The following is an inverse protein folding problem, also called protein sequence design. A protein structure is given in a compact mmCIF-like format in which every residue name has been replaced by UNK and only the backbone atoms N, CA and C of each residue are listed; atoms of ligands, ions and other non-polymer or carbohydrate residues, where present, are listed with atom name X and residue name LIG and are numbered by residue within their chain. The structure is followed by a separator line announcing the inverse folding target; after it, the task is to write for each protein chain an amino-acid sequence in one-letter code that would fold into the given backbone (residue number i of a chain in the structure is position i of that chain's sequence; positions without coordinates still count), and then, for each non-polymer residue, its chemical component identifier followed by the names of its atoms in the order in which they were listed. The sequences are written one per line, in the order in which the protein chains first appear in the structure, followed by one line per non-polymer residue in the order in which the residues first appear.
data_IF_010303410805
#
_entry.id   IF_010303410805
#
_cell.length_a   1.000
_cell.length_b   1.000
_cell.length_c   1.000
_cell.angle_alpha   90.00
_cell.angle_beta   90.00
_cell.angle_gamma   90.00
#
_symmetry.space_group_name_H-M   'P 1'
#
loop_
_entity.id
_entity.type
_entity.pdbx_description
1 polymer ?
#
# COMPACT_ATOMS: atom_id res chain seq x y z
N UNK A 1 -8.73 -5.27 6.07
CA UNK A 1 -8.73 -4.74 6.88
C UNK A 1 -9.10 -3.81 7.64
N UNK A 2 -9.94 -2.87 7.83
CA UNK A 2 -10.32 -1.36 8.01
C UNK A 2 -9.98 -0.88 9.89
N UNK A 3 -8.83 -0.15 9.87
CA UNK A 3 -9.00 -0.21 11.54
C UNK A 3 -9.05 1.32 11.65
N UNK A 4 -10.39 1.81 12.52
CA UNK A 4 -10.15 3.34 12.81
C UNK A 4 -10.16 3.48 14.17
N UNK A 5 -9.81 4.73 14.51
CA UNK A 5 -9.20 5.74 16.08
C UNK A 5 -10.55 6.12 16.47
N UNK A 6 -10.74 6.52 17.13
CA UNK A 6 -11.82 7.16 18.11
C UNK A 6 -11.55 8.30 19.14
N UNK A 7 -12.21 9.48 19.02
CA UNK A 7 -11.68 10.18 20.29
C UNK A 7 -11.55 9.53 21.44
N UNK A 8 -12.79 8.95 21.61
CA UNK A 8 -13.47 8.41 22.84
C UNK A 8 -12.20 7.23 23.54
N UNK A 9 -11.50 6.52 22.15
CA UNK A 9 -10.71 5.68 22.18
C UNK A 9 -9.30 6.43 23.02
N UNK A 10 -9.09 7.52 22.53
CA UNK A 10 -7.69 8.09 22.83
C UNK A 10 -7.64 8.82 24.38
N UNK A 11 -9.26 9.28 24.79
CA UNK A 11 -9.55 9.65 25.92
C UNK A 11 -9.33 8.45 27.30
N UNK A 12 -9.69 7.45 26.57
CA UNK A 12 -9.48 6.30 27.41
C UNK A 12 -7.82 5.73 27.88
N UNK A 13 -7.59 5.96 26.67
CA UNK A 13 -5.84 5.25 26.49
C UNK A 13 -4.83 6.65 27.06
N UNK A 14 -5.13 7.81 26.63
CA UNK A 14 -3.91 8.47 26.98
C UNK A 14 -3.38 8.45 28.50
N UNK A 15 -4.51 8.07 29.60
CA UNK A 15 -4.06 8.50 30.99
C UNK A 15 -3.56 7.19 32.03
N UNK A 16 -3.88 5.79 30.65
CA UNK A 16 -3.26 4.90 30.84
C UNK A 16 -2.14 4.59 30.23
N UNK A 17 -1.70 5.06 29.50
CA UNK A 17 -0.22 5.01 28.61
C UNK A 17 0.31 6.34 29.27
N UNK A 18 0.00 7.28 30.02
CA UNK A 18 0.75 7.86 31.09
C UNK A 18 1.57 7.48 31.63
N UNK A 19 0.52 6.31 32.76
CA UNK A 19 1.09 5.92 34.64
C UNK A 19 1.80 4.81 33.72
N UNK A 20 2.07 3.84 32.40
CA UNK A 20 3.05 3.36 32.06
C UNK A 20 4.27 3.10 31.90
N UNK A 21 5.34 2.98 32.16
CA UNK A 21 6.57 2.92 32.18
C UNK A 21 6.86 2.35 30.49
N UNK A 22 8.04 2.51 30.23
CA UNK A 22 8.27 2.33 28.84
C UNK A 22 8.27 0.72 28.64
N UNK A 23 9.06 0.19 29.82
CA UNK A 23 9.06 -1.35 29.47
C UNK A 23 7.56 -1.87 29.14
N UNK A 24 6.70 -1.40 29.82
CA UNK A 24 5.07 -1.81 29.89
C UNK A 24 4.43 -1.79 28.69
N UNK A 25 4.92 -0.34 28.18
CA UNK A 25 4.22 -0.22 26.49
C UNK A 25 4.80 -1.04 25.80
N UNK A 26 5.91 -1.20 25.80
CA UNK A 26 6.46 -2.35 24.82
C UNK A 26 5.90 -3.49 24.33
N UNK A 27 5.63 -3.75 26.14
CA UNK A 27 4.17 -5.33 25.97
C UNK A 27 3.15 -5.39 24.83
N UNK A 28 2.59 -4.36 25.21
CA UNK A 28 1.61 -4.12 24.17
C UNK A 28 1.23 -4.34 22.97
N UNK A 29 0.60 -5.25 22.69
CA UNK A 29 0.33 -5.69 21.24
C UNK A 29 0.32 -4.64 19.97
N UNK A 30 2.02 -4.95 19.26
CA UNK A 30 1.86 -4.15 17.91
C UNK A 30 2.28 -2.37 18.33
N UNK A 31 3.09 -2.52 19.93
CA UNK A 31 3.85 -1.86 20.01
C UNK A 31 5.72 -2.19 20.07
N UNK A 32 6.38 -1.93 19.20
CA UNK A 32 7.65 -2.06 18.94
C UNK A 32 8.74 -1.30 20.39
N UNK A 33 9.72 -2.13 21.07
CA UNK A 33 10.40 -1.67 21.53
C UNK A 33 10.91 0.23 21.47
N UNK A 34 11.08 0.07 20.05
CA UNK A 34 11.66 1.84 19.91
C UNK A 34 10.37 2.74 19.73
N UNK A 35 9.75 2.44 19.65
CA UNK A 35 7.62 2.93 19.63
C UNK A 35 7.16 3.27 21.16
N UNK A 36 8.04 2.55 22.01
CA UNK A 36 7.22 2.60 23.38
C UNK A 36 7.67 3.87 24.16
N UNK A 37 8.58 4.10 23.86
CA UNK A 37 9.13 5.70 24.37
C UNK A 37 7.96 7.14 23.72
N UNK A 38 7.26 6.59 22.67
CA UNK A 38 6.62 7.86 21.93
C UNK A 38 5.35 7.80 21.67
N UNK A 39 4.87 6.31 21.85
CA UNK A 39 2.98 6.15 21.55
C UNK A 39 2.38 7.16 22.40
N UNK A 40 2.99 7.18 23.87
CA UNK A 40 1.95 8.70 24.57
C UNK A 40 2.01 9.57 23.82
N UNK A 41 3.52 10.35 23.40
CA UNK A 41 3.13 11.44 23.20
C UNK A 41 2.46 11.48 21.43
N UNK A 42 2.48 10.57 20.74
CA UNK A 42 1.44 10.26 19.49
C UNK A 42 0.28 10.10 19.40
N UNK A 43 -0.35 9.30 20.88
CA UNK A 43 -1.26 9.48 21.13
C UNK A 43 -2.22 11.10 21.70
N UNK A 44 -1.34 11.78 22.33
CA UNK A 44 -1.90 13.14 22.43
C UNK A 44 -1.85 14.15 21.27
N UNK A 45 -0.53 13.78 20.64
CA UNK A 45 -0.84 14.77 19.16
C UNK A 45 -1.68 14.38 18.46
N UNK A 46 -2.34 12.86 18.62
CA UNK A 46 -3.43 12.44 17.33
C UNK A 46 -5.02 12.93 18.21
N UNK A 47 -4.88 13.41 19.24
CA UNK A 47 -5.94 13.81 20.00
C UNK A 47 -6.17 15.30 19.50
N UNK A 48 -4.91 15.98 19.95
CA UNK A 48 -4.83 17.07 19.82
C UNK A 48 -5.06 17.86 18.25
N UNK A 49 -4.55 16.72 17.27
CA UNK A 49 -5.33 17.38 15.66
C UNK A 49 -6.60 17.11 15.49
N UNK A 50 -7.41 15.82 16.38
CA UNK A 50 -8.67 15.70 16.10
C UNK A 50 -9.40 16.88 16.92
N UNK A 51 -9.43 16.85 17.99
CA UNK A 51 -9.89 18.26 18.36
C UNK A 51 -10.07 19.57 17.69
N UNK A 52 -8.53 20.18 17.57
CA UNK A 52 -8.31 20.56 16.56
C UNK A 52 -9.16 21.03 15.35
N UNK A 53 -9.18 19.83 14.64
CA UNK A 53 -10.11 19.56 13.22
C UNK A 53 -11.69 19.37 13.55
N UNK A 54 -12.06 19.00 14.43
CA UNK A 54 -13.33 18.81 14.96
C UNK A 54 -14.07 17.58 14.39
N UNK A 55 -13.04 16.53 14.43
CA UNK A 55 -13.00 15.07 13.92
C UNK A 55 -13.23 14.29 14.76
N UNK A 56 -14.20 13.20 14.81
CA UNK A 56 -14.36 12.27 16.16
C UNK A 56 -13.84 10.81 15.74
N UNK A 57 -13.60 10.84 14.51
CA UNK A 57 -13.34 9.70 14.16
C UNK A 57 -12.33 9.56 13.09
N UNK A 58 -11.51 8.62 12.58
CA UNK A 58 -10.13 8.48 11.22
C UNK A 58 -9.90 7.03 11.20
N UNK A 59 -10.11 7.16 10.22
CA UNK A 59 -9.33 5.42 9.68
C UNK A 59 -7.63 5.64 9.32
N UNK A 60 -7.39 4.65 9.60
CA UNK A 60 -5.87 4.44 9.65
C UNK A 60 -5.62 3.73 8.57
N UNK A 61 -4.96 4.38 7.61
CA UNK A 61 -4.35 4.25 6.29
C UNK A 61 -3.50 3.39 6.05
N UNK A 62 -3.78 2.24 5.55
CA UNK A 62 -2.65 1.26 5.04
C UNK A 62 -1.39 1.33 4.46
N UNK A 63 -1.01 3.08 3.82
CA UNK A 63 -0.27 3.57 3.07
C UNK A 63 0.33 4.47 3.78
N UNK A 64 1.29 5.27 3.38
CA UNK A 64 2.56 6.21 4.10
C UNK A 64 3.53 6.66 3.20
N UNK A 65 4.54 7.31 3.93
CA UNK A 65 5.23 8.09 2.91
C UNK A 65 5.98 7.27 2.01
N UNK A 66 6.63 6.16 2.35
CA UNK A 66 6.89 5.38 1.88
C UNK A 66 6.39 4.94 -0.14
N UNK A 67 5.29 4.36 0.11
CA UNK A 67 4.13 3.87 -1.08
C UNK A 67 3.88 5.18 -1.42
N UNK A 68 3.89 6.75 -0.85
CA UNK A 68 3.66 7.57 -2.37
C UNK A 68 4.78 8.42 -2.71
N UNK A 69 5.83 7.89 -2.29
CA UNK A 69 7.17 7.83 -3.35
C UNK A 69 7.49 7.12 -4.07
N UNK A 70 6.99 5.82 -3.49
CA UNK A 70 7.37 4.70 -4.97
C UNK A 70 6.13 4.84 -6.11
N UNK A 71 5.14 5.19 -5.63
CA UNK A 71 3.96 5.78 -6.32
C UNK A 71 4.32 6.86 -7.47
N UNK A 72 4.82 7.88 -6.65
CA UNK A 72 5.36 9.47 -7.73
C UNK A 72 7.01 9.21 -8.33
N UNK A 73 7.81 8.23 -8.00
CA UNK A 73 8.49 7.69 -8.68
C UNK A 73 8.23 7.25 -10.31
N UNK A 74 7.20 5.97 -9.38
CA UNK A 74 6.85 5.26 -11.05
C UNK A 74 5.32 6.20 -12.01
N UNK A 75 5.22 7.27 -11.21
CA UNK A 75 4.69 8.20 -12.19
C UNK A 75 5.49 9.08 -12.75
N UNK A 76 6.96 9.38 -12.46
CA UNK A 76 7.82 10.54 -13.11
C UNK A 76 8.39 9.62 -14.02
N UNK A 77 8.58 8.31 -14.09
CA UNK A 77 8.90 7.15 -15.07
C UNK A 77 8.39 6.82 -16.03
N UNK A 78 6.62 7.27 -15.74
CA UNK A 78 6.03 7.03 -17.00
C UNK A 78 6.12 8.69 -18.11
N UNK A 79 6.22 8.98 -17.41
CA UNK A 79 6.56 10.64 -18.34
C UNK A 79 7.39 10.66 -19.27
N UNK A 80 8.50 9.74 -19.29
CA UNK A 80 9.27 9.13 -20.44
C UNK A 80 8.87 8.17 -21.12
N UNK A 81 8.44 8.15 -22.48
CA UNK A 81 8.46 6.60 -23.34
C UNK A 81 7.25 6.47 -23.80
N UNK A 82 6.94 6.53 -24.47
CA UNK A 82 6.11 5.68 -26.23
C UNK A 82 6.38 4.35 -25.73
N UNK A 83 5.85 3.74 -24.43
CA UNK A 83 6.02 2.25 -24.45
C UNK A 83 4.83 1.71 -24.90
N UNK A 84 5.06 0.81 -25.99
CA UNK A 84 3.63 0.35 -26.47
C UNK A 84 2.97 -0.66 -25.07
N UNK A 85 1.94 -0.49 -24.62
CA UNK A 85 1.49 -1.30 -23.67
C UNK A 85 1.49 -2.66 -24.20
N UNK A 86 2.48 -3.36 -24.25
CA UNK A 86 2.59 -5.15 -24.13
C UNK A 86 2.11 -5.45 -23.23
N UNK A 87 0.15 -6.03 -23.66
CA UNK A 87 -0.67 -6.74 -22.73
C UNK A 87 0.17 -7.84 -22.16
N UNK A 88 0.35 -7.86 -20.83
CA UNK A 88 0.39 -9.46 -20.64
C UNK A 88 -0.88 -10.68 -20.73
N UNK A 89 0.42 -10.98 -22.24
CA UNK A 89 -0.15 -11.92 -22.41
C UNK A 89 -0.57 -13.14 -21.15
N UNK A 90 -1.69 -13.52 -20.69
CA UNK A 90 -2.25 -15.00 -19.94
C UNK A 90 -2.58 -15.63 -21.15
N UNK A 91 -1.49 -16.23 -21.62
CA UNK A 91 -1.14 -17.65 -22.48
C UNK A 91 -1.15 -18.46 -21.70
N UNK A 92 -2.26 -18.81 -21.03
CA UNK A 92 -2.83 -20.48 -20.04
C UNK A 92 -2.49 -21.23 -21.60
N UNK A 93 -1.03 -22.01 -20.79
CA UNK A 93 -0.25 -23.24 -22.03
C UNK A 93 -1.75 -24.31 -22.41
N UNK A 94 -1.75 -23.82 -24.03
CA UNK A 94 -3.11 -24.99 -24.39
C UNK A 94 -2.00 -25.93 -24.18
N UNK A 95 -1.90 -27.36 -23.73
CA UNK A 95 -1.97 -28.34 -24.21
C UNK A 95 -2.03 -29.10 -25.23
N UNK A 96 -1.66 -28.85 -26.69
CA UNK A 96 -1.82 -29.01 -27.84
C UNK A 96 -1.58 -30.60 -27.94
N UNK A 97 -2.09 -31.36 -27.89
CA UNK A 97 -2.07 -32.77 -28.90
C UNK A 97 -1.79 -32.90 -30.18
N UNK A 98 -1.09 -33.95 -30.82
CA UNK A 98 -0.67 -34.76 -32.12
C UNK A 98 -1.70 -33.34 -33.03
N UNK A 99 -0.69 -33.83 -34.36
CA UNK A 99 -0.78 -34.39 -35.78
C UNK A 99 -0.61 -33.50 -36.88
N UNK A 100 0.45 -33.65 -37.73
CA UNK A 100 0.77 -33.63 -39.01
C UNK A 100 0.51 -32.91 -40.04
N UNK A 101 1.68 -32.85 -41.20
CA UNK A 101 2.14 -31.54 -42.03
C UNK A 101 1.06 -31.16 -43.22
N UNK A 102 1.20 -30.39 -44.13
CA UNK A 102 0.41 -30.19 -45.65
C UNK A 102 1.16 -28.77 -46.10
N UNK A 103 2.16 -28.93 -46.82
CA UNK A 103 2.31 -28.29 -48.07
C UNK A 103 1.82 -27.14 -48.89
N UNK A 104 2.44 -26.15 -49.37
CA UNK A 104 2.27 -25.73 -50.63
C UNK A 104 0.67 -24.21 -50.63
N UNK A 105 1.71 -23.35 -51.49
CA UNK A 105 2.52 -22.18 -52.27
C UNK A 105 1.50 -21.33 -52.87
N UNK A 106 2.76 -20.18 -53.07
CA UNK A 106 2.32 -19.22 -54.46
C UNK A 106 1.73 -17.77 -54.02
N UNK A 107 2.32 -17.15 -54.73
CA UNK A 107 1.99 -15.81 -55.20
C UNK A 107 2.39 -14.44 -55.30
N UNK A 108 3.31 -14.11 -55.62
CA UNK A 108 3.59 -13.18 -56.62
C UNK A 108 3.23 -11.96 -56.39
N UNK A 109 3.71 -10.91 -56.77
CA UNK A 109 4.09 -9.75 -57.53
C UNK A 109 3.93 -8.24 -57.43
N UNK A 110 5.16 -7.80 -57.64
CA UNK A 110 5.36 -6.25 -58.56
C UNK A 110 5.25 -5.04 -58.11
N UNK A 111 5.85 -3.90 -57.94
CA UNK A 111 5.95 -2.28 -58.32
C UNK A 111 6.94 -1.77 -57.93
N UNK A 112 8.03 -1.46 -58.44
CA UNK A 112 8.78 -0.68 -59.28
C UNK A 112 9.71 0.29 -58.51
#
# INVERSE_FOLDING_TARGET
MRRTLTVDALNAWIPRLAEMKTAERARLRGVSAPRARQILAGAIVAKATMDTLDIRKVDVCPWALREGIMLHHLQTLQVYDGLPLQAISTAVPEVSGRGGPGKSLVGLSRGA
#
